data_IF_104553986194
#
_entry.id   IF_104553986194
#
_cell.length_a   1.000
_cell.length_b   1.000
_cell.length_c   1.000
_cell.angle_alpha   90.00
_cell.angle_beta   90.00
_cell.angle_gamma   90.00
#
_symmetry.space_group_name_H-M   'P 1'
#
loop_
_entity.id
_entity.type
_entity.pdbx_description
1 polymer ?
#
# COMPACT_ATOMS: atom_id res chain seq x y z
N UNK A 1 -0.67 -3.56 -14.82
CA UNK A 1 -0.94 -4.71 -13.54
C UNK A 1 -1.88 -5.43 -12.98
N UNK A 2 -1.98 -6.53 -12.88
CA UNK A 2 -3.20 -7.68 -12.54
C UNK A 2 -3.14 -7.96 -11.39
N UNK A 3 -4.18 -8.42 -10.91
CA UNK A 3 -4.25 -9.17 -9.65
C UNK A 3 -2.52 -10.35 -8.59
N UNK A 4 -2.27 -10.76 -9.28
CA UNK A 4 -1.04 -11.83 -9.28
C UNK A 4 -0.10 -11.21 -8.93
N UNK A 5 0.30 -9.85 -9.83
CA UNK A 5 1.35 -9.01 -9.51
C UNK A 5 1.01 -8.36 -8.25
N UNK A 6 0.04 -7.61 -7.96
CA UNK A 6 -0.26 -6.68 -6.75
C UNK A 6 -0.41 -7.75 -5.34
N UNK A 7 -0.68 -9.37 -5.29
CA UNK A 7 -0.14 -10.13 -4.40
C UNK A 7 1.46 -10.11 -4.14
N UNK A 8 1.76 -10.53 -5.32
CA UNK A 8 3.49 -11.05 -5.19
C UNK A 8 4.28 -9.38 -4.58
N UNK A 9 3.93 -8.45 -5.06
CA UNK A 9 4.39 -7.21 -4.40
C UNK A 9 3.92 -6.87 -2.75
N UNK A 10 2.72 -7.20 -2.56
CA UNK A 10 2.48 -7.22 -0.90
C UNK A 10 2.98 -8.41 -0.54
N UNK A 11 3.35 -9.59 -0.74
CA UNK A 11 3.76 -10.36 -0.06
C UNK A 11 5.19 -10.63 0.05
N UNK A 12 6.04 -10.18 -1.16
CA UNK A 12 7.39 -9.62 -0.86
C UNK A 12 8.17 -8.71 0.21
N UNK A 13 6.80 -7.97 0.73
CA UNK A 13 7.37 -6.86 1.88
C UNK A 13 7.41 -7.65 2.68
N UNK A 14 8.39 -6.72 4.36
CA UNK A 14 9.01 -8.22 5.19
C UNK A 14 8.22 -8.13 6.22
N UNK A 15 7.57 -8.80 6.66
CA UNK A 15 6.41 -9.21 7.98
C UNK A 15 5.01 -8.89 7.69
N UNK A 16 4.86 -8.87 5.93
CA UNK A 16 3.98 -8.91 5.45
C UNK A 16 2.75 -9.95 5.71
N UNK A 17 1.36 -10.36 5.84
CA UNK A 17 0.66 -11.27 5.77
C UNK A 17 -0.70 -11.01 5.09
N UNK A 18 -1.20 -11.82 3.91
CA UNK A 18 -2.44 -11.51 3.53
C UNK A 18 -3.90 -12.52 4.68
N UNK A 19 -4.82 -11.85 4.60
CA UNK A 19 -5.69 -11.98 5.66
C UNK A 19 -6.75 -12.15 4.99
N UNK A 20 -8.65 -12.72 5.33
CA UNK A 20 -9.23 -12.68 4.79
C UNK A 20 -10.72 -12.18 5.79
N UNK A 21 -10.58 -10.68 6.26
CA UNK A 21 -11.53 -10.61 7.50
C UNK A 21 -12.66 -10.25 7.57
N UNK A 22 -12.49 -9.96 6.19
CA UNK A 22 -14.49 -9.08 5.82
C UNK A 22 -15.19 -10.35 5.15
N UNK A 23 -15.04 -11.15 4.02
CA UNK A 23 -15.63 -12.44 3.67
C UNK A 23 -14.45 -12.95 2.61
N UNK A 24 -14.86 -14.29 2.04
CA UNK A 24 -14.44 -14.45 1.06
C UNK A 24 -13.69 -13.70 -0.30
N UNK A 25 -12.40 -13.83 0.00
CA UNK A 25 -11.97 -13.48 -1.71
C UNK A 25 -11.40 -11.68 -1.32
N UNK A 26 -11.73 -11.50 -0.35
CA UNK A 26 -11.30 -9.73 -0.11
C UNK A 26 -10.07 -9.96 0.49
N UNK A 27 -8.94 -9.80 0.02
CA UNK A 27 -7.65 -10.25 0.67
C UNK A 27 -7.17 -8.44 1.02
N UNK A 28 -6.67 -8.57 2.50
CA UNK A 28 -6.81 -7.75 3.46
C UNK A 28 -5.19 -7.91 3.88
N UNK A 29 -4.51 -7.02 3.49
CA UNK A 29 -2.53 -7.56 3.22
C UNK A 29 -2.21 -6.35 4.39
N UNK A 30 -1.60 -6.96 5.42
CA UNK A 30 -1.45 -6.17 6.85
C UNK A 30 0.29 -7.04 7.47
N UNK A 31 0.63 -5.70 8.01
CA UNK A 31 1.98 -5.99 8.73
C UNK A 31 2.09 -5.32 10.10
N UNK A 32 2.52 -5.94 10.78
CA UNK A 32 3.01 -5.84 12.42
C UNK A 32 1.42 -5.80 12.74
N UNK A 33 0.38 -6.36 11.93
CA UNK A 33 -1.17 -6.67 12.65
C UNK A 33 -2.32 -5.41 11.75
N UNK A 34 -1.32 -4.74 11.31
CA UNK A 34 -1.95 -3.49 10.63
C UNK A 34 -1.82 -3.29 8.98
N UNK A 35 -2.80 -2.68 8.41
CA UNK A 35 -4.05 -3.23 7.29
C UNK A 35 -2.79 -2.09 6.47
N UNK A 36 -1.99 -2.60 5.03
CA UNK A 36 -1.66 -1.26 4.29
C UNK A 36 -2.10 -1.58 2.81
N UNK A 37 -2.97 -3.40 2.42
CA UNK A 37 -3.24 -2.92 1.40
C UNK A 37 -5.00 -4.02 1.54
N UNK A 38 -6.08 -3.44 0.66
CA UNK A 38 -7.33 -4.34 0.74
C UNK A 38 -7.66 -3.93 -1.04
N UNK A 39 -7.76 -5.27 -1.09
CA UNK A 39 -8.40 -5.61 -2.79
C UNK A 39 -9.38 -7.03 -2.66
N UNK A 40 -9.87 -7.06 -4.06
CA UNK A 40 -10.34 -8.10 -4.62
C UNK A 40 -9.84 -8.63 -6.01
N UNK A 41 -8.66 -9.61 -5.51
CA UNK A 41 -7.64 -9.91 -6.87
C UNK A 41 -8.06 -10.21 -7.83
N UNK A 42 -9.26 -10.95 -8.08
CA UNK A 42 -10.45 -11.29 -8.94
C UNK A 42 -11.29 -10.69 -9.67
N UNK A 43 -11.36 -9.40 -9.30
CA UNK A 43 -12.37 -8.41 -9.78
C UNK A 43 -11.79 -7.86 -10.92
N UNK A 44 -12.53 -7.40 -11.77
CA UNK A 44 -11.96 -6.30 -13.40
C UNK A 44 -13.15 -5.37 -13.27
N UNK A 45 -12.93 -4.02 -13.65
CA UNK A 45 -11.44 -3.76 -13.03
C UNK A 45 -10.55 -3.66 -11.53
N UNK A 46 -9.61 -4.16 -11.30
CA UNK A 46 -9.18 -4.30 -10.26
C UNK A 46 -9.02 -3.64 -9.72
N UNK A 47 -9.60 -3.09 -8.68
CA UNK A 47 -9.72 -2.04 -7.33
C UNK A 47 -8.69 -1.90 -5.92
N UNK A 48 -7.52 -1.62 -5.67
CA UNK A 48 -6.71 -1.61 -4.35
C UNK A 48 -7.28 -0.57 -3.32
N UNK A 49 -7.21 -0.35 -2.27
CA UNK A 49 -7.19 0.55 -1.16
C UNK A 49 -6.47 0.84 -0.87
N UNK A 50 -5.50 1.65 -0.51
CA UNK A 50 -3.79 1.97 0.04
C UNK A 50 -4.06 3.08 0.64
N UNK A 51 -3.13 2.82 2.20
CA UNK A 51 -2.94 4.26 2.87
C UNK A 51 -2.04 4.75 2.57
N UNK A 52 -2.25 6.21 2.72
CA UNK A 52 -1.58 7.76 1.90
C UNK A 52 -2.03 8.63 3.24
N UNK A 53 -0.71 9.04 2.70
CA UNK A 53 -0.52 10.33 3.51
C UNK A 53 -1.93 11.09 3.80
N UNK A 54 -2.21 12.02 4.67
CA UNK A 54 -3.27 13.05 4.38
C UNK A 54 -2.81 14.13 3.43
N UNK A 55 -1.91 14.59 3.59
CA UNK A 55 -1.41 15.84 2.86
C UNK A 55 -1.42 15.71 1.56
N UNK A 56 -1.03 14.42 1.11
CA UNK A 56 -1.20 13.95 -0.55
C UNK A 56 -2.16 13.32 -1.10
N UNK A 57 -2.99 12.63 -0.17
CA UNK A 57 -4.22 12.35 -0.45
C UNK A 57 -5.05 12.99 -1.68
N UNK A 58 -5.26 14.82 -1.41
CA UNK A 58 -6.31 15.37 -2.69
C UNK A 58 -5.39 15.91 -3.39
N UNK A 59 -3.85 16.09 -3.30
CA UNK A 59 -3.11 16.00 -4.48
C UNK A 59 -3.42 14.87 -5.59
N UNK A 60 -2.87 13.40 -4.89
CA UNK A 60 -2.98 11.97 -5.84
C UNK A 60 -4.73 12.46 -6.59
N UNK A 61 -5.72 12.53 -6.07
CA UNK A 61 -7.34 12.39 -6.80
C UNK A 61 -6.87 13.50 -7.33
N UNK A 62 -6.47 14.87 -7.32
CA UNK A 62 -6.44 15.56 -8.58
C UNK A 62 -5.65 15.14 -9.63
N UNK A 63 -4.59 14.84 -9.44
CA UNK A 63 -3.55 14.55 -10.38
C UNK A 63 -3.81 13.28 -11.36
N UNK A 64 -4.47 12.07 -10.85
CA UNK A 64 -5.32 10.90 -11.21
C UNK A 64 -6.60 10.36 -11.24
N UNK A 65 -7.17 10.45 -12.42
CA UNK A 65 -8.55 9.73 -12.81
C UNK A 65 -8.59 8.67 -11.72
N UNK A 66 -7.95 7.96 -12.21
CA UNK A 66 -7.91 6.38 -11.30
C UNK A 66 -7.59 6.34 -9.71
N UNK A 67 -7.23 7.70 -9.15
CA UNK A 67 -7.23 7.37 -7.96
C UNK A 67 -8.20 8.12 -7.45
N UNK A 68 -9.04 7.33 -6.22
CA UNK A 68 -10.67 8.30 -6.02
C UNK A 68 -10.60 8.15 -4.29
N UNK A 69 -11.67 8.73 -3.68
CA UNK A 69 -11.82 8.04 -2.14
C UNK A 69 -12.19 6.97 -1.92
N UNK A 70 -11.46 6.35 -1.11
CA UNK A 70 -12.04 5.04 -0.62
C UNK A 70 -13.48 4.78 0.02
N UNK A 71 -14.40 3.82 -0.07
CA UNK A 71 -15.19 3.48 -0.09
C UNK A 71 -16.04 3.16 1.15
N UNK A 72 -15.15 2.49 1.78
CA UNK A 72 -15.42 1.72 3.37
C UNK A 72 -14.66 2.34 4.59
N UNK A 73 -13.41 2.93 3.80
CA UNK A 73 -12.49 3.86 4.98
C UNK A 73 -12.33 5.12 5.10
N UNK A 74 -11.01 5.40 5.59
CA UNK A 74 -11.34 6.63 6.31
C UNK A 74 -10.46 7.17 5.19
N UNK A 75 -11.55 8.34 4.16
CA UNK A 75 -11.23 9.08 3.05
C UNK A 75 -9.70 9.99 3.04
N UNK A 76 -9.78 10.37 4.79
CA UNK A 76 -8.52 11.30 4.79
C UNK A 76 -7.37 10.62 4.65
N UNK A 77 -7.31 9.15 5.17
CA UNK A 77 -6.02 8.63 5.07
C UNK A 77 -5.87 7.45 4.02
N UNK A 78 -6.91 6.90 3.29
CA UNK A 78 -7.25 6.22 2.39
C UNK A 78 -7.76 6.77 1.26
N UNK A 79 -6.75 6.15 -0.39
CA UNK A 79 -7.00 6.30 -1.45
C UNK A 79 -7.57 4.71 -2.28
N UNK A 80 -8.63 4.40 -3.21
CA UNK A 80 -8.72 3.43 -3.86
C UNK A 80 -8.39 3.66 -5.23
N UNK A 81 -7.47 2.95 -5.61
CA UNK A 81 -6.57 3.24 -6.90
C UNK A 81 -7.35 1.69 -7.54
N UNK A 82 -8.09 2.39 -8.98
CA UNK A 82 -8.28 1.38 -10.03
C UNK A 82 -7.26 1.35 -11.26
N UNK A 83 -7.22 -0.35 -11.58
CA UNK A 83 -6.19 -0.57 -12.05
C UNK A 83 -6.48 -0.86 -13.65
N UNK A 84 -6.88 -0.09 -14.58
CA UNK A 84 -7.95 0.10 -15.32
C UNK A 84 -6.18 0.06 -16.95
N UNK A 85 -5.34 0.56 -16.06
CA UNK A 85 -4.23 0.75 -17.27
C UNK A 85 -3.69 2.23 -17.55
N UNK A 86 -5.00 2.90 -16.81
CA UNK A 86 -4.45 4.45 -16.63
C UNK A 86 -3.53 4.81 -16.02
N UNK A 87 -2.74 4.42 -15.32
CA UNK A 87 -1.35 4.48 -14.39
C UNK A 87 -0.74 3.53 -14.81
N UNK A 88 0.86 3.94 -14.85
CA UNK A 88 1.87 3.00 -15.23
C UNK A 88 1.95 1.87 -13.94
N UNK A 89 2.04 0.79 -14.01
CA UNK A 89 2.14 -0.40 -13.11
C UNK A 89 3.43 -0.15 -12.31
N UNK A 90 4.71 0.66 -12.29
CA UNK A 90 5.69 1.48 -11.43
C UNK A 90 4.97 2.40 -10.55
N UNK A 91 4.08 2.90 -10.79
CA UNK A 91 3.55 4.20 -9.86
C UNK A 91 2.43 3.39 -9.07
N UNK A 92 1.80 2.34 -9.60
CA UNK A 92 0.98 1.30 -8.28
C UNK A 92 1.80 0.73 -7.51
N UNK A 93 2.92 0.11 -7.94
CA UNK A 93 3.70 -0.39 -7.03
C UNK A 93 4.61 0.40 -6.00
N UNK A 94 4.89 2.16 -6.37
CA UNK A 94 5.35 2.73 -5.20
C UNK A 94 3.95 3.32 -4.51
N UNK A 95 2.81 3.18 -4.91
CA UNK A 95 1.69 3.93 -4.21
C UNK A 95 1.43 2.54 -3.18
N UNK A 96 1.80 1.07 -3.12
CA UNK A 96 1.86 0.03 -2.22
C UNK A 96 2.84 0.04 -1.44
N UNK A 97 4.30 0.55 -1.99
CA UNK A 97 4.99 0.74 -1.21
C UNK A 97 5.01 1.82 0.22
N UNK A 98 4.56 2.62 -0.21
CA UNK A 98 4.45 4.28 0.58
C UNK A 98 3.19 3.72 1.46
N UNK A 99 2.45 2.78 1.42
CA UNK A 99 1.18 3.13 1.86
C UNK A 99 1.96 1.48 3.15
N UNK A 100 2.88 0.43 3.09
CA UNK A 100 3.25 -0.12 3.87
C UNK A 100 4.10 0.39 4.71
N UNK A 101 5.05 1.51 3.96
CA UNK A 101 6.16 2.21 4.86
C UNK A 101 5.77 3.14 5.89
N UNK A 102 4.04 3.65 5.52
CA UNK A 102 3.67 4.30 6.23
C UNK A 102 2.92 3.80 7.57
N UNK A 103 2.59 2.55 7.21
CA UNK A 103 2.14 1.88 8.42
C UNK A 103 3.09 1.16 9.17
N UNK A 104 4.59 0.33 8.82
CA UNK A 104 5.83 0.35 9.51
C UNK A 104 6.22 1.66 10.05
N UNK A 105 5.99 2.49 9.46
CA UNK A 105 6.77 3.61 10.36
C UNK A 105 5.66 4.07 11.83
N UNK A 106 4.37 4.02 11.82
CA UNK A 106 3.66 3.65 12.84
C UNK A 106 3.82 2.91 14.28
N UNK A 107 4.62 1.86 13.41
CA UNK A 107 4.69 0.63 14.58
C UNK A 107 5.44 0.62 15.75
N UNK A 108 5.85 0.21 16.59
CA UNK A 108 6.58 0.39 17.97
C UNK A 108 7.92 0.30 17.61
N UNK A 109 9.10 0.61 17.86
CA UNK A 109 10.51 0.67 17.56
C UNK A 109 11.10 -0.84 17.21
N UNK A 110 10.40 -2.04 18.30
CA UNK A 110 10.80 -2.95 18.48
C UNK A 110 10.05 -4.03 17.53
N UNK A 111 9.33 -3.48 17.21
CA UNK A 111 8.23 -4.10 15.71
C UNK A 111 9.23 -4.02 14.75
N UNK A 112 9.65 -2.36 14.46
CA UNK A 112 9.87 -1.79 13.06
C UNK A 112 11.43 -2.51 13.12
N UNK A 113 12.21 -2.31 14.04
CA UNK A 113 13.49 -3.56 13.98
C UNK A 113 13.64 -4.94 13.74
N UNK A 114 12.68 -6.04 14.21
CA UNK A 114 12.07 -7.37 13.68
C UNK A 114 11.99 -7.34 11.89
N UNK A 115 11.38 -6.31 11.38
CA UNK A 115 10.82 -6.37 10.32
C UNK A 115 12.04 -6.13 9.40
N UNK A 116 13.70 -5.45 10.04
CA UNK A 116 14.44 -4.90 8.92
C UNK A 116 14.14 -3.82 7.63
N UNK A 117 13.24 -3.12 8.39
CA UNK A 117 12.60 -2.02 7.86
C UNK A 117 13.93 -0.89 7.47
N UNK A 118 14.39 -0.23 6.07
CA UNK A 118 15.61 0.57 6.08
C UNK A 118 14.97 1.98 6.65
N UNK A 119 13.74 2.23 6.81
CA UNK A 119 12.99 3.55 7.19
C UNK A 119 13.87 4.36 8.78
N UNK A 120 14.18 3.32 9.66
CA UNK A 120 15.13 3.68 10.50
C UNK A 120 16.44 4.01 10.57
N UNK A 121 16.84 3.77 9.56
CA UNK A 121 18.19 3.53 9.24
C UNK A 121 18.74 5.49 9.05
N UNK A 122 19.37 6.07 9.93
CA UNK A 122 19.99 7.03 9.55
C UNK A 122 20.13 7.53 8.09
N UNK A 123 19.76 8.37 7.76
CA UNK A 123 19.86 8.48 6.04
C UNK A 123 21.59 8.49 5.62
N UNK A 124 21.62 7.53 5.39
CA UNK A 124 22.86 6.98 4.53
C UNK A 124 23.48 8.06 3.88
N UNK A 125 23.83 9.12 3.97
CA UNK A 125 24.64 9.72 3.23
C UNK A 125 25.13 9.06 1.81
N UNK A 126 24.50 9.26 0.93
CA UNK A 126 24.57 8.72 -0.42
C UNK A 126 25.37 9.96 -1.01
N UNK A 127 26.88 9.45 -0.59
CA UNK A 127 27.76 10.25 -1.40
C UNK A 127 27.96 8.87 -2.29
N UNK A 128 27.70 9.64 -3.49
CA UNK A 128 28.95 9.44 -4.91
C UNK A 128 29.18 7.61 -5.18
N UNK A 129 28.88 7.33 -6.14
CA UNK A 129 29.96 7.28 -7.31
C UNK A 129 29.46 7.50 -9.31
#
# INVERSE_FOLDING_TARGET
MDGDALKAICESMPGASEEFPFSIGTSVFKVGGKMFALTRLDDEPLLVSLKCDPDLVPQLRAAHAAIGPAKYLSKRHWNTVTLDGSLPDEMVRELIEDSYDLVVSALPRAKRAALGWPGDAPASSASSS
#
